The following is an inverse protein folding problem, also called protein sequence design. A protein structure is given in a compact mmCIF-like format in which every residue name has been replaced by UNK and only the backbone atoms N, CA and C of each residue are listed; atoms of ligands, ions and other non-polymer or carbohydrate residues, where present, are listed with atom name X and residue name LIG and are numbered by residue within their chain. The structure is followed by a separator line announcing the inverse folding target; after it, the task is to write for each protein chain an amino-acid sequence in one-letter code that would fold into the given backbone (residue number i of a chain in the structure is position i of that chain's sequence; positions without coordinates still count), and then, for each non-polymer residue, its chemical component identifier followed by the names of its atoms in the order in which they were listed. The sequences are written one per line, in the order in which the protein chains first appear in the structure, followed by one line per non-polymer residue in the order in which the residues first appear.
data_IF_683507891909
#
_entry.id   IF_683507891909
#
_cell.length_a   1.000
_cell.length_b   1.000
_cell.length_c   1.000
_cell.angle_alpha   90.00
_cell.angle_beta   90.00
_cell.angle_gamma   90.00
#
_symmetry.space_group_name_H-M   'P 1'
#
loop_
_entity.id
_entity.type
_entity.pdbx_description
1 polymer ?
#
# COMPACT_ATOMS: atom_id res chain seq x y z
N UNK A 1 9.12 6.58 -19.07
CA UNK A 1 7.16 6.38 -18.94
C UNK A 1 7.07 5.91 -17.12
N UNK A 2 6.58 6.18 -16.64
CA UNK A 2 5.59 5.64 -15.27
C UNK A 2 4.60 4.65 -15.28
N UNK A 3 4.57 3.44 -14.80
CA UNK A 3 3.95 2.37 -14.48
C UNK A 3 2.79 2.70 -13.83
N UNK A 4 1.35 2.87 -13.76
CA UNK A 4 0.25 2.88 -12.52
C UNK A 4 0.41 1.34 -11.64
N UNK A 5 0.58 0.69 -12.71
CA UNK A 5 0.31 -0.55 -12.59
C UNK A 5 1.52 -1.54 -12.97
N UNK A 6 2.23 -2.81 -12.32
CA UNK A 6 3.40 -3.81 -12.50
C UNK A 6 2.96 -5.19 -12.54
N UNK A 7 2.99 -6.05 -13.18
CA UNK A 7 2.62 -7.68 -12.96
C UNK A 7 3.03 -8.13 -11.52
N UNK A 8 3.61 -7.58 -10.78
CA UNK A 8 4.11 -7.66 -9.29
C UNK A 8 3.57 -6.84 -8.45
N UNK A 9 2.75 -5.80 -8.98
CA UNK A 9 1.99 -5.01 -8.18
C UNK A 9 1.02 -5.91 -7.23
N UNK A 10 0.45 -4.93 -5.55
CA UNK A 10 -0.20 -6.01 -4.98
C UNK A 10 -1.15 -5.51 -5.03
N UNK A 11 -2.57 -6.47 -5.95
CA UNK A 11 -4.09 -6.51 -6.26
C UNK A 11 -4.67 -7.24 -5.36
N UNK A 12 -5.92 -6.77 -4.91
CA UNK A 12 -7.33 -7.55 -3.86
C UNK A 12 -7.35 -8.73 -5.12
N UNK A 13 -7.30 -8.43 -6.21
CA UNK A 13 -8.11 -9.24 -7.63
C UNK A 13 -7.03 -9.43 -8.49
N UNK A 14 -5.76 -9.72 -8.37
CA UNK A 14 -4.83 -9.56 -9.13
C UNK A 14 -4.37 -8.08 -9.67
N UNK A 15 -3.17 -7.94 -9.87
CA UNK A 15 -2.90 -6.51 -10.81
C UNK A 15 -3.43 -5.68 -11.49
N UNK A 16 -4.43 -6.27 -12.12
CA UNK A 16 -5.23 -5.88 -13.24
C UNK A 16 -6.74 -5.94 -13.28
N UNK A 17 -7.98 -5.17 -13.25
CA UNK A 17 -8.74 -5.63 -13.46
C UNK A 17 -9.59 -4.20 -14.53
N UNK A 18 -11.08 -4.84 -15.06
CA UNK A 18 -11.82 -3.48 -16.11
C UNK A 18 -11.65 -1.98 -15.07
N UNK A 19 -11.58 -2.16 -13.67
CA UNK A 19 -11.90 -0.82 -12.46
C UNK A 19 -10.74 -1.17 -11.75
N UNK A 20 -9.38 -0.65 -12.04
CA UNK A 20 -8.22 -0.15 -10.92
C UNK A 20 -8.36 0.59 -10.43
N UNK A 21 -8.12 1.33 -9.01
CA UNK A 21 -7.94 1.81 -7.95
C UNK A 21 -6.59 1.51 -6.99
N UNK A 22 -5.63 2.54 -7.90
CA UNK A 22 -4.32 2.37 -7.01
C UNK A 22 -4.15 3.37 -6.51
N UNK A 23 -3.42 3.06 -5.15
CA UNK A 23 -2.47 4.25 -4.51
C UNK A 23 -0.93 3.93 -4.64
N UNK A 24 -0.89 5.02 -4.56
CA UNK A 24 0.80 5.49 -4.01
C UNK A 24 0.59 6.05 -2.66
N UNK A 25 1.47 5.38 -1.68
CA UNK A 25 0.79 5.40 -0.33
C UNK A 25 2.27 5.41 0.26
N UNK A 26 2.59 5.95 1.53
CA UNK A 26 3.31 5.51 2.56
C UNK A 26 2.71 5.28 3.82
N UNK A 27 3.63 3.89 4.39
CA UNK A 27 2.76 3.26 5.79
C UNK A 27 2.86 4.65 6.93
N UNK A 28 3.98 5.62 6.99
CA UNK A 28 4.31 6.17 8.02
C UNK A 28 3.80 7.50 7.66
N UNK A 29 2.82 7.94 6.33
CA UNK A 29 2.26 9.37 6.07
C UNK A 29 0.70 9.32 7.53
N UNK A 30 0.63 10.72 7.51
CA UNK A 30 -0.88 10.64 8.49
C UNK A 30 -1.73 10.26 7.89
N UNK A 31 -1.98 10.90 6.57
CA UNK A 31 -3.23 11.16 5.64
C UNK A 31 -3.36 9.91 4.80
N UNK A 32 -2.72 8.66 4.60
CA UNK A 32 -1.90 7.61 4.58
C UNK A 32 -3.48 6.70 5.01
N UNK A 33 -3.20 6.84 6.45
CA UNK A 33 -3.40 6.20 7.40
C UNK A 33 -4.94 7.22 7.72
N UNK A 34 -5.48 8.14 7.45
CA UNK A 34 -6.75 8.62 7.61
C UNK A 34 -7.47 8.06 6.25
N UNK A 35 -6.99 7.85 5.43
CA UNK A 35 -7.74 7.02 3.60
C UNK A 35 -8.23 5.85 3.84
N UNK A 36 -7.15 4.90 4.68
CA UNK A 36 -6.76 3.75 4.86
C UNK A 36 -8.47 2.99 5.38
N UNK A 37 -9.07 3.67 6.19
CA UNK A 37 -10.70 2.96 6.54
C UNK A 37 -11.12 3.27 5.56
N UNK A 38 -11.30 4.00 4.54
CA UNK A 38 -12.79 4.26 3.63
C UNK A 38 -12.37 3.37 2.38
N UNK A 39 -10.86 3.16 2.31
CA UNK A 39 -10.12 2.08 1.52
C UNK A 39 -11.01 0.46 1.19
N UNK A 40 -10.71 0.06 2.96
CA UNK A 40 -11.01 -0.94 3.26
C UNK A 40 -12.69 -1.37 3.08
N UNK A 41 -13.78 0.13 3.30
CA UNK A 41 -14.86 0.21 3.22
C UNK A 41 -15.19 -0.15 1.44
N UNK A 42 -14.43 0.36 0.54
CA UNK A 42 -14.39 0.18 -0.52
C UNK A 42 -13.93 -0.95 -1.53
N UNK A 43 -13.08 -1.97 -0.82
CA UNK A 43 -12.37 -3.25 -1.07
C UNK A 43 -13.55 -4.27 -0.27
N UNK A 44 -14.44 -4.07 0.39
CA UNK A 44 -15.50 -4.76 1.34
C UNK A 44 -16.11 -4.61 0.41
N UNK A 45 -16.95 -3.79 -0.33
CA UNK A 45 -17.99 -3.61 -1.01
C UNK A 45 -17.65 -4.30 -2.23
N UNK A 46 -16.69 -4.61 -2.74
CA UNK A 46 -16.48 -5.06 -4.37
C UNK A 46 -15.35 -6.47 -4.01
N UNK A 47 -15.60 -6.84 -3.01
CA UNK A 47 -14.43 -8.22 -2.72
C UNK A 47 -15.25 -8.83 -3.44
N UNK A 48 -16.31 -9.15 -3.96
CA UNK A 48 -16.94 -10.42 -4.90
C UNK A 48 -16.89 -10.35 -6.53
N UNK A 49 -16.51 -8.95 -7.02
CA UNK A 49 -16.51 -8.55 -8.10
C UNK A 49 -14.83 -8.53 -8.97
N UNK A 50 -14.90 -9.82 -9.81
CA UNK A 50 -13.37 -9.90 -10.26
C UNK A 50 -13.33 -8.60 -11.37
N UNK A 51 -13.83 -7.20 -11.63
CA UNK A 51 -14.02 -6.61 -12.53
C UNK A 51 -13.67 -5.36 -11.92
N UNK A 52 -13.55 -5.12 -10.65
CA UNK A 52 -12.56 -4.28 -9.59
C UNK A 52 -11.55 -4.86 -9.02
N UNK A 53 -10.18 -4.14 -9.02
CA UNK A 53 -9.38 -4.31 -7.87
C UNK A 53 -8.93 -3.23 -6.95
N UNK A 54 -8.50 -3.36 -6.10
CA UNK A 54 -7.60 -1.97 -5.24
C UNK A 54 -6.16 -3.03 -5.06
N UNK A 55 -5.22 -1.78 -5.64
CA UNK A 55 -3.61 -2.07 -6.01
C UNK A 55 -3.04 -0.71 -5.30
N UNK A 56 -1.63 -1.19 -4.13
CA UNK A 56 -1.10 -1.02 -3.78
C UNK A 56 0.27 -0.60 -4.24
N UNK A 57 0.80 0.64 -4.34
CA UNK A 57 2.61 0.84 -4.72
C UNK A 57 2.69 2.02 -3.59
N UNK A 58 3.86 1.08 -3.08
CA UNK A 58 5.19 1.67 -2.83
C UNK A 58 5.74 3.30 -2.81
N UNK A 59 5.31 4.50 -2.20
CA UNK A 59 5.57 6.03 -2.52
C UNK A 59 6.58 6.30 -0.86
N UNK A 60 7.53 6.03 -0.05
CA UNK A 60 7.63 6.27 1.01
C UNK A 60 8.19 7.68 0.49
N UNK A 61 8.32 8.54 1.79
CA UNK A 61 8.66 10.03 1.47
C UNK A 61 9.54 10.27 2.40
N UNK A 62 11.12 8.99 2.06
CA UNK A 62 12.19 9.01 3.66
C UNK A 62 12.87 10.63 3.59
N UNK A 63 12.55 11.84 2.91
CA UNK A 63 13.02 12.98 3.68
C UNK A 63 12.55 13.31 4.48
N UNK A 64 10.80 13.16 4.77
CA UNK A 64 10.31 13.36 5.67
C UNK A 64 9.63 12.19 7.05
N UNK A 65 9.74 10.91 6.45
CA UNK A 65 9.37 9.87 7.43
C UNK A 65 10.56 9.08 7.59
N UNK A 66 11.18 8.85 8.47
CA UNK A 66 12.13 7.95 8.85
C UNK A 66 11.97 6.50 9.25
N UNK A 67 10.99 6.47 9.35
CA UNK A 67 10.46 4.59 9.18
C UNK A 67 9.87 4.60 7.84
N UNK A 68 9.42 5.18 6.42
CA UNK A 68 8.53 4.99 5.69
C UNK A 68 9.38 4.00 4.78
N UNK A 69 10.69 3.77 4.71
CA UNK A 69 11.39 2.70 3.95
C UNK A 69 11.31 1.15 4.52
N UNK A 70 11.84 1.23 5.97
CA UNK A 70 11.64 0.01 6.64
C UNK A 70 10.33 -0.52 6.89
N UNK A 71 9.03 0.13 7.29
CA UNK A 71 7.53 -0.51 7.10
C UNK A 71 7.25 -0.55 5.22
N UNK A 72 7.53 -0.43 4.33
CA UNK A 72 7.10 -0.77 3.07
C UNK A 72 8.34 -2.25 2.75
N UNK A 73 9.34 -2.20 3.42
CA UNK A 73 10.23 -3.42 3.45
C UNK A 73 9.72 -4.70 4.55
N UNK A 74 8.57 -4.04 5.83
CA UNK A 74 8.10 -5.15 6.17
C UNK A 74 6.80 -5.72 5.22
N UNK A 75 5.79 -4.80 4.51
CA UNK A 75 4.97 -5.16 3.70
C UNK A 75 5.11 -6.43 2.69
N UNK A 76 6.07 -5.98 2.00
CA UNK A 76 7.13 -6.99 1.09
C UNK A 76 7.49 -8.37 1.57
N UNK A 77 7.90 -8.14 2.74
CA UNK A 77 8.57 -9.51 3.38
C UNK A 77 7.17 -9.96 4.12
N UNK A 78 6.25 -9.35 4.24
CA UNK A 78 4.79 -10.44 4.40
C UNK A 78 4.12 -10.90 3.15
N UNK A 79 4.47 -9.99 2.19
CA UNK A 79 4.35 -10.47 0.89
C UNK A 79 4.70 -11.71 0.24
N UNK A 80 6.36 -11.91 0.53
CA UNK A 80 7.03 -13.14 0.31
C UNK A 80 6.02 -14.34 1.15
N UNK A 81 5.56 -14.18 2.19
CA UNK A 81 4.85 -14.93 3.05
C UNK A 81 3.90 -15.07 2.95
N UNK A 82 2.67 -14.63 1.82
CA UNK A 82 1.42 -14.94 1.31
C UNK A 82 1.06 -13.55 2.54
N UNK A 83 1.46 -12.89 3.41
CA UNK A 83 0.31 -11.72 3.86
C UNK A 83 0.74 -10.22 3.70
N UNK A 84 0.40 -9.67 2.70
CA UNK A 84 0.64 -8.11 2.50
C UNK A 84 -0.31 -7.53 2.87
N UNK A 85 -1.86 -7.96 2.63
CA UNK A 85 -2.62 -7.14 2.76
C UNK A 85 -2.48 -6.87 4.08
N UNK A 86 -2.65 -7.41 5.41
CA UNK A 86 -2.83 -8.31 6.87
C UNK A 86 -1.46 -7.14 7.17
N UNK A 87 -0.64 -7.47 6.63
CA UNK A 87 0.46 -6.31 7.07
C UNK A 87 0.00 -5.14 7.03
N UNK A 88 -0.18 -4.66 5.71
CA UNK A 88 -0.78 -2.95 5.25
C UNK A 88 -1.71 -2.82 5.62
N UNK A 89 -3.19 -3.88 6.52
CA UNK A 89 -3.84 -3.25 7.54
C UNK A 89 -2.90 -2.90 9.03
N UNK A 90 -2.22 -3.97 9.86
CA UNK A 90 -1.67 -3.27 10.92
C UNK A 90 -0.82 -2.17 10.55
N UNK A 91 -0.32 -1.84 9.79
CA UNK A 91 0.57 -0.85 9.84
C UNK A 91 -0.13 0.58 9.02
N UNK A 92 -1.16 0.33 8.96
CA UNK A 92 -1.79 2.17 8.84
C UNK A 92 -2.96 1.92 10.30
N UNK A 93 -3.48 0.45 10.63
CA UNK A 93 -4.57 0.75 11.96
C UNK A 93 -3.38 1.55 12.96
N UNK A 94 -2.35 0.40 13.31
CA UNK A 94 -0.99 0.88 14.27
C UNK A 94 -0.39 2.00 14.00
N UNK A 95 -0.51 2.75 13.26
CA UNK A 95 0.27 3.63 12.83
C UNK A 95 1.10 4.83 13.67
N UNK A 96 0.24 5.16 15.16
CA UNK A 96 0.74 5.86 16.19
C UNK A 96 1.72 4.97 17.05
N UNK A 97 1.44 3.62 17.31
CA UNK A 97 2.09 2.58 17.83
C UNK A 97 3.70 2.74 17.44
N UNK A 98 4.26 2.56 16.27
CA UNK A 98 5.30 2.08 15.19
C UNK A 98 6.01 3.28 14.69
N UNK A 99 5.09 4.24 13.92
CA UNK A 99 5.91 5.62 13.36
C UNK A 99 6.58 6.34 14.64
N UNK A 100 7.31 5.92 15.32
CA UNK A 100 8.61 6.35 15.72
C UNK A 100 9.59 5.81 15.58
N UNK A 101 10.49 6.48 16.84
CA UNK A 101 12.29 5.82 16.83
C UNK A 101 12.57 4.10 16.88
N UNK A 102 11.25 3.49 16.93
CA UNK A 102 12.01 1.75 17.55
C UNK A 102 10.53 0.81 16.77
N UNK A 103 10.15 1.85 15.29
CA UNK A 103 9.69 0.89 14.32
C UNK A 103 10.04 -1.01 14.00
N UNK A 104 10.96 -0.93 14.05
CA UNK A 104 11.20 -2.24 14.01
C UNK A 104 11.05 -3.36 14.68
N UNK A 105 11.03 -3.06 16.48
CA UNK A 105 10.41 -4.18 16.90
C UNK A 105 9.25 -4.08 16.66
N UNK A 106 8.52 -3.23 16.65
CA UNK A 106 6.83 -3.34 16.45
C UNK A 106 6.28 -3.90 15.28
N UNK A 107 7.58 -4.18 14.39
CA UNK A 107 6.81 -4.78 12.96
C UNK A 107 7.24 -6.17 13.26
N UNK A 108 8.25 -6.63 13.65
CA UNK A 108 8.75 -8.15 13.66
C UNK A 108 7.13 -8.73 14.60
N UNK A 109 7.13 -7.96 15.70
CA UNK A 109 5.93 -8.23 16.59
C UNK A 109 4.94 -8.46 15.47
N UNK A 110 4.32 -7.54 14.39
CA UNK A 110 3.18 -7.88 13.77
C UNK A 110 3.45 -9.05 12.76
N UNK A 111 4.59 -9.03 12.90
CA UNK A 111 5.01 -10.62 11.66
C UNK A 111 4.83 -12.12 12.69
N UNK A 112 5.34 -11.61 13.98
CA UNK A 112 4.72 -13.24 14.99
C UNK A 112 3.36 -13.27 14.80
N UNK A 113 2.50 -11.88 15.18
CA UNK A 113 1.49 -11.67 15.72
C UNK A 113 0.60 -12.50 14.09
N UNK A 114 0.80 -12.34 13.00
CA UNK A 114 0.55 -12.71 11.56
C UNK A 114 0.86 -13.98 11.51
N UNK A 115 1.86 -14.82 12.23
CA UNK A 115 1.77 -16.41 12.19
C UNK A 115 3.67 -16.38 11.16
N UNK A 116 4.28 -15.47 10.97
CA UNK A 116 4.94 -14.94 9.92
C UNK A 116 6.36 -15.74 10.26
N UNK A 117 7.39 -16.37 9.37
CA UNK A 117 8.64 -16.82 9.67
C UNK A 117 9.32 -15.71 9.99
N UNK A 118 9.44 -15.56 11.50
CA UNK A 118 10.60 -14.15 11.84
C UNK A 118 11.44 -14.08 11.64
N UNK A 119 12.36 -15.31 11.18
CA UNK A 119 13.77 -15.54 11.14
C UNK A 119 14.12 -14.85 9.53
N UNK A 120 12.95 -15.66 8.69
CA UNK A 120 13.25 -14.96 7.49
C UNK A 120 12.88 -13.39 6.96
N UNK A 121 12.03 -12.73 8.12
CA UNK A 121 11.21 -11.72 8.27
C UNK A 121 12.48 -11.09 8.26
N UNK A 122 13.48 -10.72 9.65
CA UNK A 122 14.05 -10.17 10.44
C UNK A 122 15.07 -10.00 8.93
N UNK A 123 15.64 -11.28 8.47
CA UNK A 123 17.00 -11.45 7.66
C UNK A 123 15.96 -10.26 6.11
N UNK A 124 15.11 -10.42 5.70
CA UNK A 124 14.51 -9.53 4.55
C UNK A 124 14.62 -7.98 4.80
N UNK A 125 14.43 -7.84 6.25
CA UNK A 125 14.87 -6.12 6.84
C UNK A 125 15.71 -5.81 6.74
N UNK A 126 16.88 -6.83 7.54
CA UNK A 126 18.25 -6.74 7.21
C UNK A 126 18.70 -6.21 6.02
N UNK A 127 18.68 -7.21 5.52
CA UNK A 127 19.66 -7.29 4.09
C UNK A 127 18.94 -6.35 2.90
N UNK A 128 17.55 -5.62 3.45
CA UNK A 128 16.85 -4.55 2.38
C UNK A 128 16.92 -5.46 1.15
N UNK A 129 15.97 -6.67 1.10
CA UNK A 129 15.62 -7.20 0.58
C UNK A 129 15.14 -7.00 -0.98
N UNK A 130 13.63 -6.17 -0.46
CA UNK A 130 13.05 -5.05 -1.53
C UNK A 130 12.39 -3.65 -1.70
N UNK A 131 14.12 -3.27 -1.56
CA UNK A 131 14.45 -2.08 -2.14
C UNK A 131 14.36 -2.12 -3.28
N UNK A 132 14.80 -2.60 -3.69
CA UNK A 132 14.58 -2.67 -5.94
C UNK A 132 12.83 -2.28 -6.42
N UNK A 133 12.24 -2.90 -5.17
CA UNK A 133 10.69 -3.44 -5.95
C UNK A 133 9.94 -1.53 -5.36
N UNK A 134 10.20 -1.29 -4.10
CA UNK A 134 10.15 -0.02 -3.35
C UNK A 134 10.95 0.85 -3.97
N UNK A 135 11.90 1.01 -4.58
CA UNK A 135 12.62 1.70 -5.29
C UNK A 135 11.85 2.41 -7.02
N UNK A 136 11.66 1.03 -7.53
CA UNK A 136 11.28 0.78 -8.96
C UNK A 136 9.17 1.53 -8.62
N UNK A 137 9.01 1.52 -7.52
CA UNK A 137 7.28 2.00 -7.36
C UNK A 137 7.56 3.45 -7.18
N UNK A 138 8.37 3.66 -6.34
CA UNK A 138 8.80 5.23 -6.02
C UNK A 138 8.95 6.04 -7.42
N UNK A 139 10.44 4.97 -8.44
CA UNK A 139 10.45 6.04 -9.70
C UNK A 139 9.18 6.22 -10.53
N UNK A 140 8.34 4.86 -10.40
CA UNK A 140 6.64 4.87 -11.23
C UNK A 140 6.01 6.06 -10.79
N UNK A 141 5.52 6.40 -9.96
CA UNK A 141 5.03 7.47 -9.29
C UNK A 141 5.56 8.79 -9.23
N UNK A 142 7.23 8.84 -9.46
CA UNK A 142 7.94 10.42 -9.71
C UNK A 142 7.58 10.66 -11.11
N UNK A 143 7.65 9.31 -12.30
CA UNK A 143 6.99 9.37 -13.47
C UNK A 143 5.74 9.77 -13.84
N UNK A 144 4.90 9.51 -13.06
CA UNK A 144 3.57 10.01 -13.41
C UNK A 144 3.33 11.09 -12.29
N UNK A 145 4.24 12.28 -12.07
CA UNK A 145 4.02 13.01 -11.13
C UNK A 145 3.75 13.64 -10.21
N UNK A 146 3.67 12.44 -9.12
CA UNK A 146 3.27 12.06 -7.73
C UNK A 146 4.22 12.81 -6.58
N UNK A 147 3.77 13.69 -5.73
CA UNK A 147 4.93 14.21 -5.38
C UNK A 147 4.40 14.38 -3.22
N UNK A 148 3.61 13.58 -3.36
CA UNK A 148 2.57 13.35 -2.05
C UNK A 148 1.95 12.11 -2.10
N UNK A 149 1.87 12.08 -0.67
CA UNK A 149 1.11 10.81 -0.80
C UNK A 149 -0.53 10.75 0.36
N UNK A 150 -1.37 10.28 0.64
CA UNK A 150 -2.01 9.30 -0.48
C UNK A 150 -1.82 9.80 -2.20
N UNK A 151 -2.10 9.62 -3.05
CA UNK A 151 -1.90 9.87 -4.30
C UNK A 151 -2.72 8.48 -4.72
N UNK A 152 -4.08 8.81 -5.86
CA UNK A 152 -5.15 7.49 -6.20
C UNK A 152 -4.73 7.83 -8.06
N UNK A 153 -5.06 6.72 -8.67
CA UNK A 153 -5.91 6.66 -9.93
C UNK A 153 -7.20 5.83 -10.02
N UNK A 154 -7.81 5.80 -10.59
CA UNK A 154 -9.26 5.21 -10.65
C UNK A 154 -8.95 4.89 -12.49
N UNK A 155 -8.36 4.17 -12.73
CA UNK A 155 -8.01 3.55 -14.09
C UNK A 155 -6.84 5.15 -14.02
N UNK A 156 -7.21 5.67 -15.44
CA UNK A 156 -6.11 6.62 -15.37
C UNK A 156 -6.79 8.33 -14.96
N UNK A 157 -7.39 8.12 -14.22
CA UNK A 157 -7.89 9.82 -13.70
C UNK A 157 -7.31 9.38 -12.48
N UNK A 158 -6.28 10.58 -12.03
CA UNK A 158 -5.86 10.85 -10.97
C UNK A 158 -6.53 12.01 -9.54
N UNK A 159 -6.37 11.36 -8.77
CA UNK A 159 -6.92 11.91 -7.18
C UNK A 159 -6.22 12.11 -6.13
N UNK A 160 -6.02 12.96 -5.56
CA UNK A 160 -5.20 13.36 -4.08
C UNK A 160 -6.01 13.82 -3.37
N UNK A 161 -5.51 13.18 -1.81
CA UNK A 161 -5.85 13.54 -0.88
C UNK A 161 -6.86 12.37 -0.63
N UNK A 162 -7.39 12.45 0.72
CA UNK A 162 -8.53 11.47 1.21
C UNK A 162 -9.55 11.33 1.08
N UNK A 163 -9.71 10.26 -0.13
CA UNK A 163 -10.90 10.16 -0.49
C UNK A 163 -12.41 10.22 0.21
N UNK A 164 -13.50 10.35 -0.24
CA UNK A 164 -15.09 9.92 0.92
C UNK A 164 -15.52 9.43 0.11
N UNK A 165 -15.89 7.93 0.65
CA UNK A 165 -16.87 6.85 0.70
C UNK A 165 -17.47 6.62 -0.62
N UNK A 166 -18.02 7.15 -0.37
CA UNK A 166 -19.86 7.64 -1.05
C UNK A 166 -19.39 8.31 -2.88
N UNK A 167 -18.46 9.13 -2.62
CA UNK A 167 -17.81 9.66 -3.96
C UNK A 167 -17.19 9.06 -4.95
N UNK A 168 -16.08 7.92 -3.88
CA UNK A 168 -15.55 7.26 -4.72
C UNK A 168 -16.35 6.12 -5.34
N UNK A 169 -17.15 5.10 -4.43
CA UNK A 169 -17.91 4.54 -4.77
C UNK A 169 -19.10 4.76 -6.22
N UNK A 170 -19.17 5.87 -5.97
CA UNK A 170 -20.34 6.14 -7.27
C UNK A 170 -19.31 6.08 -8.45
N UNK A 171 -18.11 7.16 -8.62
CA UNK A 171 -16.96 6.62 -9.58
C UNK A 171 -16.69 5.25 -9.84
N UNK A 172 -16.79 4.24 -8.56
CA UNK A 172 -16.72 2.97 -9.22
C UNK A 172 -17.41 2.41 -9.93
N UNK A 173 -18.93 2.52 -9.49
CA UNK A 173 -20.02 1.92 -10.00
C UNK A 173 -20.30 2.44 -11.23
N UNK A 174 -20.14 3.66 -12.00
CA UNK A 174 -19.90 4.20 -13.35
C UNK A 174 -19.14 3.81 -14.27
N UNK A 175 -17.66 3.09 -13.49
CA UNK A 175 -16.68 2.54 -14.58
C UNK A 175 -16.96 1.16 -14.49
N UNK A 176 -17.91 0.76 -14.06
CA UNK A 176 -18.06 -0.88 -13.85
C UNK A 176 -19.45 -1.50 -14.78
N UNK A 177 -19.93 -0.09 -15.55
CA UNK A 177 -20.92 -0.38 -16.78
C UNK A 177 -20.57 -0.21 -17.85
#
# INVERSE_FOLDING_TARGET
MGKLVRDDSHGTHGARAKVTLVEFGDYQCPACAAAHPVLKQIVEAYKDNPDFTFVFRNFPLTEIHNAAEISSEAAEAAAEQGKFWEMHDLLYEKQSEWAGSQAEGFLIGYAESLGLDVTKFRQALDQQKFANVIKTDRADGEALKINSTPSFFLNDEKMVGVPVFETLKLKIDEKLK
#
